data_IF_883101869922
#
_entry.id   IF_883101869922
#
_cell.length_a   1.000
_cell.length_b   1.000
_cell.length_c   1.000
_cell.angle_alpha   90.00
_cell.angle_beta   90.00
_cell.angle_gamma   90.00
#
_symmetry.space_group_name_H-M   'P 1'
#
loop_
_entity.id
_entity.type
_entity.pdbx_description
1 polymer ?
#
# COMPACT_ATOMS: atom_id res chain seq x y z
N UNK A 1 -16.22 -4.91 -0.37
CA UNK A 1 -17.36 -5.29 1.21
C UNK A 1 -18.23 -4.40 1.00
N UNK A 2 -19.79 -4.56 1.60
CA UNK A 2 -20.80 -3.74 1.86
C UNK A 2 -19.97 -2.91 2.72
N UNK A 3 -20.17 -1.78 2.71
CA UNK A 3 -20.41 -0.48 3.89
C UNK A 3 -21.40 -0.98 5.43
N UNK A 4 -20.67 -1.56 6.72
CA UNK A 4 -21.40 -2.07 7.19
C UNK A 4 -22.47 -0.60 7.64
N UNK A 5 -23.83 -1.25 7.96
CA UNK A 5 -24.51 -0.14 8.51
C UNK A 5 -24.20 0.42 9.90
N UNK A 6 -23.95 1.81 10.13
CA UNK A 6 -23.48 2.67 10.70
C UNK A 6 -24.02 2.33 12.32
N UNK A 7 -24.82 1.78 12.24
CA UNK A 7 -26.00 2.11 13.69
C UNK A 7 -26.32 0.80 14.06
N UNK A 8 -26.04 -0.02 15.44
CA UNK A 8 -27.12 -1.37 15.77
C UNK A 8 -28.20 -0.49 16.74
N UNK A 9 -29.23 -0.15 17.01
CA UNK A 9 -29.51 0.12 17.70
C UNK A 9 -30.69 -1.06 18.70
N UNK A 10 -30.73 -1.26 19.69
CA UNK A 10 -31.32 -2.15 20.58
C UNK A 10 -32.12 -1.10 21.62
N UNK A 11 -33.62 -1.97 22.22
CA UNK A 11 -33.63 -1.30 23.23
C UNK A 11 -33.54 -2.15 24.30
N UNK A 12 -33.44 -1.48 25.78
CA UNK A 12 -33.11 -2.46 26.49
C UNK A 12 -33.98 -1.67 27.76
N UNK A 13 -34.63 -2.14 28.64
CA UNK A 13 -35.80 -1.17 29.89
C UNK A 13 -35.84 -0.06 29.69
N UNK A 14 -36.28 0.68 28.56
CA UNK A 14 -36.44 1.94 28.11
C UNK A 14 -35.20 2.67 27.43
N UNK A 15 -33.84 2.37 27.58
CA UNK A 15 -32.47 2.69 27.40
C UNK A 15 -32.33 2.43 26.14
N UNK A 16 -32.48 3.11 24.64
CA UNK A 16 -32.21 2.99 23.49
C UNK A 16 -30.70 3.25 23.67
N UNK A 17 -30.00 1.70 22.87
CA UNK A 17 -28.16 1.76 22.61
C UNK A 17 -27.95 1.76 21.18
N UNK A 18 -27.18 2.75 21.18
CA UNK A 18 -26.37 2.95 19.28
C UNK A 18 -25.30 2.67 19.56
N UNK A 19 -24.60 1.62 18.32
CA UNK A 19 -23.40 1.64 18.36
C UNK A 19 -22.82 1.82 17.14
N UNK A 20 -21.85 2.34 16.90
CA UNK A 20 -20.99 2.63 15.71
C UNK A 20 -19.43 1.77 15.84
N UNK A 21 -19.53 1.11 16.11
CA UNK A 21 -18.28 0.32 16.53
C UNK A 21 -18.00 -0.66 15.23
N UNK A 22 -19.04 -1.32 14.59
CA UNK A 22 -18.21 -2.04 13.32
C UNK A 22 -17.88 -0.85 12.06
N UNK A 23 -18.56 0.13 11.87
CA UNK A 23 -18.56 1.03 11.07
C UNK A 23 -17.57 1.86 11.84
N UNK A 24 -16.69 2.09 12.43
CA UNK A 24 -15.51 2.40 12.93
C UNK A 24 -14.23 1.71 12.83
N UNK A 25 -14.48 0.71 13.26
CA UNK A 25 -13.74 -0.63 12.52
C UNK A 25 -12.86 -0.97 11.14
N UNK A 26 -14.41 -0.39 10.30
CA UNK A 26 -14.19 -0.92 8.91
C UNK A 26 -13.56 0.26 7.84
N UNK A 27 -13.85 1.69 9.07
CA UNK A 27 -13.01 2.84 8.25
C UNK A 27 -11.76 2.61 8.56
N UNK A 28 -11.36 2.56 9.90
CA UNK A 28 -9.97 1.95 10.30
C UNK A 28 -9.04 1.29 9.27
N UNK A 29 -9.63 0.19 9.12
CA UNK A 29 -8.92 -1.11 7.97
C UNK A 29 -9.16 -0.33 6.37
N UNK A 30 -9.77 0.24 6.08
CA UNK A 30 -9.99 0.68 4.75
C UNK A 30 -8.97 2.16 4.89
N UNK A 31 -8.83 2.85 5.52
CA UNK A 31 -7.98 3.61 5.70
C UNK A 31 -6.81 3.46 5.97
N UNK A 32 -6.33 2.55 6.88
CA UNK A 32 -5.48 1.71 6.62
C UNK A 32 -4.70 1.31 5.42
N UNK A 33 -5.61 0.41 4.89
CA UNK A 33 -5.37 0.10 3.28
C UNK A 33 -5.06 1.06 2.24
N UNK A 34 -5.72 2.01 2.56
CA UNK A 34 -5.67 2.98 1.52
C UNK A 34 -4.04 3.90 1.65
N UNK A 35 -3.73 3.80 3.13
CA UNK A 35 -2.52 4.50 3.55
C UNK A 35 -1.20 3.70 2.95
N UNK A 36 -1.58 2.09 3.03
CA UNK A 36 -0.04 1.04 2.37
C UNK A 36 -0.63 0.90 0.82
N UNK A 37 -1.51 1.63 0.52
CA UNK A 37 -1.55 1.53 -1.05
C UNK A 37 -0.58 2.51 -1.81
N UNK A 38 -1.27 3.62 -0.84
CA UNK A 38 -0.14 4.95 -1.40
C UNK A 38 1.41 4.56 -1.35
N UNK A 39 1.65 4.25 -0.01
CA UNK A 39 3.25 3.60 0.41
C UNK A 39 3.22 2.60 -0.50
N UNK A 40 2.61 1.58 -0.95
CA UNK A 40 3.15 0.99 -1.46
C UNK A 40 3.83 1.32 -3.66
N UNK A 41 2.92 2.19 -3.98
CA UNK A 41 3.18 3.31 -5.23
C UNK A 41 4.41 3.80 -4.75
N UNK A 42 4.56 4.75 -3.67
CA UNK A 42 5.44 5.19 -3.46
C UNK A 42 7.06 4.68 -3.25
N UNK A 43 7.10 3.60 -3.00
CA UNK A 43 8.26 2.40 -2.95
C UNK A 43 8.69 1.79 -4.40
N UNK A 44 7.34 1.43 -4.74
CA UNK A 44 7.70 1.11 -6.56
C UNK A 44 8.38 2.32 -7.41
N UNK A 45 7.84 3.53 -6.80
CA UNK A 45 8.32 4.38 -7.92
C UNK A 45 9.43 4.68 -7.68
N UNK A 46 10.10 5.02 -6.41
CA UNK A 46 11.34 5.03 -5.75
C UNK A 46 12.11 3.74 -6.35
N UNK A 47 11.78 2.35 -6.23
CA UNK A 47 12.71 1.17 -6.45
C UNK A 47 13.11 1.56 -8.04
N UNK A 48 11.96 2.20 -8.77
CA UNK A 48 12.10 1.96 -10.27
C UNK A 48 13.43 3.08 -11.00
N UNK A 49 13.15 4.02 -10.19
CA UNK A 49 13.90 5.61 -9.97
C UNK A 49 15.69 5.00 -9.65
N UNK A 50 15.62 4.34 -8.70
CA UNK A 50 16.78 3.84 -8.69
C UNK A 50 17.42 2.83 -9.46
N UNK A 51 16.46 2.12 -9.68
CA UNK A 51 17.00 0.54 -10.82
C UNK A 51 17.64 1.38 -12.18
N UNK A 52 16.77 2.42 -12.36
CA UNK A 52 17.27 3.22 -13.99
C UNK A 52 18.46 3.88 -13.55
N UNK A 53 19.51 4.02 -12.30
CA UNK A 53 20.43 4.85 -11.77
C UNK A 53 21.41 3.82 -12.14
N UNK A 54 21.02 3.04 -11.79
CA UNK A 54 22.39 1.76 -11.61
C UNK A 54 23.33 1.30 -13.02
N UNK A 55 24.76 1.57 -12.83
CA UNK A 55 25.72 1.56 -13.74
C UNK A 55 25.34 0.26 -14.32
N UNK A 56 26.05 0.27 -15.88
CA UNK A 56 25.95 -0.85 -16.37
C UNK A 56 25.15 -1.79 -16.70
N UNK A 57 23.53 -1.70 -16.55
CA UNK A 57 22.14 -1.92 -16.72
C UNK A 57 21.95 -1.48 -18.39
N UNK A 58 22.03 -1.99 -19.17
CA UNK A 58 22.04 -1.89 -20.66
C UNK A 58 20.34 -1.21 -21.00
N UNK A 59 20.17 -0.49 -21.46
CA UNK A 59 18.91 0.44 -21.55
C UNK A 59 17.86 -0.37 -21.91
N UNK A 60 17.94 -1.15 -22.46
CA UNK A 60 17.34 -2.95 -23.36
C UNK A 60 16.58 -3.62 -22.25
N UNK A 61 16.94 -3.91 -20.82
CA UNK A 61 17.25 -4.75 -19.82
C UNK A 61 16.24 -4.01 -19.07
N UNK A 62 15.73 -2.68 -19.06
CA UNK A 62 15.30 -1.92 -18.06
C UNK A 62 13.67 -1.84 -18.33
N UNK A 63 12.77 -2.15 -17.70
CA UNK A 63 11.89 -2.46 -17.88
C UNK A 63 10.98 -1.44 -19.49
N UNK A 64 10.75 -2.76 -20.26
CA UNK A 64 10.38 -2.21 -21.49
C UNK A 64 8.52 -2.75 -21.58
N UNK A 65 7.56 -2.28 -21.56
CA UNK A 65 6.16 -2.04 -21.87
C UNK A 65 5.56 -2.12 -20.15
N UNK A 66 4.32 -2.15 -20.28
CA UNK A 66 3.43 -1.89 -19.13
C UNK A 66 4.07 -2.59 -17.57
N UNK A 67 4.75 -3.77 -17.89
CA UNK A 67 5.28 -4.42 -16.89
C UNK A 67 6.76 -3.83 -15.85
N UNK A 68 5.87 -3.41 -14.46
CA UNK A 68 6.97 -2.76 -13.85
C UNK A 68 7.82 -3.85 -13.18
N UNK A 69 9.15 -3.90 -13.20
CA UNK A 69 9.90 -4.49 -12.37
C UNK A 69 9.54 -4.74 -11.57
N UNK A 70 8.85 -4.17 -10.39
CA UNK A 70 8.44 -4.01 -8.82
C UNK A 70 7.13 -3.64 -8.90
N UNK A 71 6.43 -4.36 -7.76
CA UNK A 71 4.93 -4.30 -7.67
C UNK A 71 4.53 -4.40 -6.02
N UNK A 72 3.85 -4.16 -5.55
CA UNK A 72 3.28 -3.55 -4.12
C UNK A 72 1.81 -4.80 -4.38
N UNK A 73 0.96 -5.27 -3.31
CA UNK A 73 0.24 -5.64 -2.91
C UNK A 73 -0.26 -5.21 -1.48
N UNK A 74 -1.36 -5.16 -0.84
CA UNK A 74 -2.32 -5.46 -0.12
C UNK A 74 -3.16 -6.47 0.21
N UNK A 75 -2.90 -7.51 0.33
CA UNK A 75 -3.50 -8.19 0.86
C UNK A 75 -4.80 -8.66 1.49
N UNK A 76 -6.09 -8.98 0.96
CA UNK A 76 -7.11 -9.46 2.03
C UNK A 76 -6.84 -10.40 3.31
N UNK A 77 -6.29 -9.57 4.37
CA UNK A 77 -7.01 -10.67 5.21
C UNK A 77 -7.91 -10.90 6.08
N UNK A 78 -8.26 -12.16 5.63
CA UNK A 78 -10.17 -12.82 6.19
C UNK A 78 -10.02 -12.27 8.03
N UNK A 79 -8.52 -12.55 8.68
CA UNK A 79 -8.17 -12.19 10.11
C UNK A 79 -7.01 -11.93 9.97
N UNK A 80 -7.04 -10.45 11.03
CA UNK A 80 -5.73 -9.74 10.96
C UNK A 80 -6.11 -8.33 10.53
N UNK A 81 -4.51 -7.27 10.90
CA UNK A 81 -4.46 -6.46 10.31
C UNK A 81 -4.08 -6.41 8.82
N UNK A 82 -4.30 -5.29 7.86
CA UNK A 82 -3.86 -5.61 6.87
C UNK A 82 -2.19 -5.07 6.64
N UNK A 83 -1.57 -5.34 5.75
CA UNK A 83 0.12 -5.60 5.52
C UNK A 83 0.05 -5.03 3.85
N UNK A 84 1.45 -4.44 4.03
CA UNK A 84 1.72 -4.24 2.87
C UNK A 84 3.10 -5.65 2.07
N UNK A 85 2.88 -5.70 1.27
CA UNK A 85 3.94 -6.32 0.48
C UNK A 85 4.59 -5.91 -0.69
N UNK A 86 5.88 -5.45 -0.72
CA UNK A 86 6.64 -4.98 -2.15
C UNK A 86 7.52 -5.84 -2.74
N UNK A 87 7.94 -6.66 -3.69
CA UNK A 87 8.53 -7.22 -4.09
C UNK A 87 8.75 -6.46 -6.08
N UNK A 88 9.48 -8.70 -6.41
CA UNK A 88 9.49 -8.26 -7.37
C UNK A 88 8.81 -8.78 -8.25
N UNK A 89 8.54 -8.84 -9.80
CA UNK A 89 7.85 -8.91 -10.38
C UNK A 89 8.16 -10.36 -11.18
N UNK A 90 7.58 -11.48 -11.04
CA UNK A 90 7.63 -13.15 -10.94
C UNK A 90 8.69 -13.21 -12.73
N UNK A 91 8.64 -12.15 -13.72
CA UNK A 91 8.49 -12.25 -15.02
C UNK A 91 10.41 -11.78 -15.26
N UNK A 92 10.73 -11.31 -14.01
CA UNK A 92 11.99 -10.63 -14.02
C UNK A 92 12.90 -11.68 -13.04
N UNK A 93 13.21 -12.42 -13.34
CA UNK A 93 14.16 -13.07 -12.80
C UNK A 93 15.51 -12.37 -12.52
N UNK A 94 15.88 -11.81 -12.98
CA UNK A 94 17.11 -10.89 -12.92
C UNK A 94 16.70 -9.92 -11.99
N UNK A 95 15.91 -9.21 -11.39
CA UNK A 95 15.49 -8.60 -9.94
C UNK A 95 15.90 -9.10 -8.66
N UNK A 96 15.67 -10.38 -8.26
CA UNK A 96 16.27 -10.83 -7.26
C UNK A 96 17.52 -10.53 -6.95
N UNK A 97 18.23 -11.21 -8.15
CA UNK A 97 19.80 -10.97 -8.31
C UNK A 97 20.68 -9.53 -8.32
N UNK A 98 19.53 -8.67 -8.68
CA UNK A 98 19.78 -7.55 -8.47
C UNK A 98 19.78 -6.83 -6.87
N UNK A 99 18.30 -7.26 -6.06
CA UNK A 99 18.00 -7.31 -4.91
C UNK A 99 18.70 -7.92 -3.59
N UNK A 100 19.33 -9.07 -4.01
CA UNK A 100 20.13 -10.14 -3.08
C UNK A 100 21.62 -9.98 -3.08
N UNK A 101 21.84 -9.81 -4.54
CA UNK A 101 23.18 -10.22 -4.91
C UNK A 101 23.19 -11.65 -5.33
N UNK A 102 24.44 -12.08 -6.20
CA UNK A 102 24.60 -13.60 -6.62
C UNK A 102 26.10 -13.76 -7.03
N UNK A 103 26.68 -14.82 -6.91
CA UNK A 103 28.30 -14.82 -7.27
C UNK A 103 28.54 -14.09 -8.67
N UNK A 104 27.80 -13.50 -9.53
CA UNK A 104 27.94 -12.76 -10.58
C UNK A 104 27.78 -11.87 -11.01
N UNK A 105 27.07 -10.93 -9.84
CA UNK A 105 25.96 -9.71 -9.53
C UNK A 105 25.96 -8.95 -8.12
N UNK A 106 26.91 -8.01 -7.88
CA UNK A 106 26.76 -7.45 -6.82
C UNK A 106 25.51 -7.14 -6.29
N UNK A 107 25.05 -7.06 -4.98
CA UNK A 107 23.68 -6.36 -4.15
C UNK A 107 23.92 -5.27 -4.39
N UNK A 108 22.69 -4.59 -5.10
CA UNK A 108 22.14 -3.46 -4.84
C UNK A 108 21.21 -2.69 -4.13
N UNK A 109 20.32 -3.94 -3.48
CA UNK A 109 19.06 -3.72 -2.40
C UNK A 109 18.28 -2.53 -2.61
N UNK A 110 17.94 -2.63 -4.04
CA UNK A 110 17.07 -1.35 -4.72
C UNK A 110 15.97 -0.73 -3.89
N UNK A 111 15.13 -2.33 -3.54
CA UNK A 111 13.33 -2.08 -2.65
C UNK A 111 14.18 -1.65 -1.51
N UNK A 112 15.33 -2.24 -0.82
CA UNK A 112 15.82 -1.70 0.49
C UNK A 112 15.88 -0.56 0.50
N UNK A 113 16.73 -0.23 -0.05
CA UNK A 113 16.86 1.45 -0.48
C UNK A 113 16.18 2.13 -0.34
N UNK A 114 14.87 2.17 -0.94
CA UNK A 114 13.69 2.74 -1.79
C UNK A 114 12.68 2.78 -0.20
N UNK A 115 12.84 1.64 -0.25
CA UNK A 115 12.31 2.32 1.35
C UNK A 115 12.89 2.81 2.58
N UNK A 116 14.06 2.56 2.99
CA UNK A 116 15.15 2.67 3.74
C UNK A 116 15.61 4.66 4.04
N UNK A 117 15.77 4.96 2.70
CA UNK A 117 16.16 6.18 2.31
C UNK A 117 14.91 7.19 2.42
N UNK A 118 13.60 6.80 2.39
CA UNK A 118 12.45 7.41 2.44
C UNK A 118 11.58 7.50 3.39
N UNK A 119 12.03 6.56 4.48
CA UNK A 119 11.35 6.75 5.59
C UNK A 119 10.68 7.76 6.16
N UNK A 120 11.06 9.42 6.71
CA UNK A 120 10.16 10.46 6.69
C UNK A 120 9.12 10.09 5.47
N UNK A 121 9.05 10.19 4.42
CA UNK A 121 8.25 10.43 3.49
C UNK A 121 7.03 9.36 3.84
N UNK A 122 7.31 8.24 3.66
CA UNK A 122 6.34 6.93 4.26
C UNK A 122 5.46 7.38 5.14
N UNK A 123 6.48 7.64 6.47
CA UNK A 123 5.80 8.51 7.73
C UNK A 123 4.20 9.62 7.39
N UNK A 124 5.10 10.37 6.84
CA UNK A 124 3.96 11.85 6.49
C UNK A 124 3.10 11.35 5.28
N UNK A 125 3.15 9.91 4.65
CA UNK A 125 1.70 9.78 3.83
C UNK A 125 1.19 9.08 4.93
N UNK A 126 1.81 8.15 5.42
CA UNK A 126 0.78 7.33 6.73
C UNK A 126 0.17 8.40 7.84
N UNK A 127 1.53 9.67 8.32
CA UNK A 127 0.25 10.68 8.72
C UNK A 127 -1.41 11.21 8.57
N UNK A 128 -1.14 11.28 7.05
CA UNK A 128 -1.81 12.40 6.24
C UNK A 128 -3.32 11.24 6.78
N UNK A 129 -3.21 10.04 6.29
CA UNK A 129 -4.22 9.21 6.66
C UNK A 129 -4.73 9.02 8.41
N UNK A 130 -4.14 8.87 9.22
CA UNK A 130 -4.12 9.13 10.71
C UNK A 130 -4.74 10.20 11.12
N UNK A 131 -4.35 11.57 10.44
CA UNK A 131 -5.25 12.73 10.97
C UNK A 131 -6.47 12.72 10.29
N UNK A 132 -6.87 11.94 9.32
CA UNK A 132 -8.23 11.49 8.67
C UNK A 132 -8.95 11.06 9.69
N UNK A 133 -8.91 9.92 10.90
CA UNK A 133 -9.54 9.49 11.48
C UNK A 133 -10.19 10.44 12.46
N UNK A 134 -10.21 11.70 12.39
CA UNK A 134 -10.47 12.96 13.19
C UNK A 134 -12.24 13.51 13.01
N UNK A 135 -11.94 13.04 11.52
CA UNK A 135 -12.70 13.89 10.71
C UNK A 135 -13.34 12.47 9.73
N UNK A 136 -14.85 12.06 9.83
CA UNK A 136 -15.34 11.54 9.22
C UNK A 136 -16.04 11.34 7.66
N UNK A 137 -15.96 12.81 7.34
CA UNK A 137 -15.95 12.91 5.74
C UNK A 137 -14.86 12.75 5.10
N UNK A 138 -13.44 13.28 5.74
CA UNK A 138 -12.48 13.25 4.96
C UNK A 138 -11.91 11.70 4.92
N UNK A 139 -12.57 10.99 6.02
CA UNK A 139 -11.76 9.56 6.34
C UNK A 139 -12.87 8.92 4.86
N UNK A 140 -13.37 9.39 4.84
CA UNK A 140 -14.46 8.64 3.67
C UNK A 140 -13.90 9.04 2.29
N UNK A 141 -13.87 10.11 2.05
CA UNK A 141 -13.49 10.60 0.79
C UNK A 141 -11.75 9.94 0.44
N UNK A 142 -10.72 9.63 1.44
CA UNK A 142 -9.77 8.95 0.86
C UNK A 142 -9.66 7.78 0.83
N UNK A 143 -11.01 6.87 0.77
CA UNK A 143 -11.32 5.68 1.25
C UNK A 143 -12.05 5.41 -0.78
N UNK A 144 -12.94 6.36 -0.61
CA UNK A 144 -13.39 6.34 -2.00
C UNK A 144 -12.66 6.95 -3.05
N UNK A 145 -11.58 8.00 -2.98
CA UNK A 145 -10.84 8.14 -4.33
C UNK A 145 -10.06 6.49 -4.49
N UNK A 146 -9.68 6.08 -3.10
CA UNK A 146 -8.61 4.70 -3.76
C UNK A 146 -8.79 3.88 -4.17
N UNK A 147 -10.46 3.57 -4.09
CA UNK A 147 -11.39 2.68 -4.07
C UNK A 147 -11.42 2.50 -5.76
N UNK A 148 -11.44 3.97 -6.35
CA UNK A 148 -11.90 4.67 -7.65
C UNK A 148 -10.44 4.60 -8.30
N UNK A 149 -9.18 4.80 -8.20
CA UNK A 149 -8.02 4.33 -8.30
C UNK A 149 -7.86 2.76 -8.54
N UNK A 150 -8.26 1.97 -7.61
CA UNK A 150 -7.73 0.55 -8.09
C UNK A 150 -8.42 -0.18 -8.85
N UNK A 151 -9.78 0.23 -9.55
CA UNK A 151 -10.45 -0.09 -10.75
C UNK A 151 -10.27 -0.29 -11.77
N UNK A 152 -8.84 0.83 -12.01
CA UNK A 152 -8.51 1.21 -13.52
C UNK A 152 -6.91 0.60 -13.87
N UNK A 153 -6.85 -0.64 -12.99
CA UNK A 153 -5.40 -0.87 -13.23
C UNK A 153 -5.92 -2.73 -13.70
N UNK A 154 -6.87 -2.90 -14.08
CA UNK A 154 -7.05 -4.22 -14.52
C UNK A 154 -7.22 -4.85 -15.91
#
# INVERSE_FOLDING_TARGET
MSVPKSVVRFRKGGIEYTSNVDFACYTIVELSRAAMRDVGKFIVRKANEGAMKLPGLKKSRRVRGRTSTFLYNVPWAKTGLPHLEVGVTHNTWYGEGQELGNSKMPKHGILRNAAHDNIAKIVEIESQYLSALDDEARALSLISEEEYKGGADD
#
